data_IF_024021221833
#
_entry.id   IF_024021221833
#
_cell.length_a   1.000
_cell.length_b   1.000
_cell.length_c   1.000
_cell.angle_alpha   90.00
_cell.angle_beta   90.00
_cell.angle_gamma   90.00
#
_symmetry.space_group_name_H-M   'P 1'
#
loop_
_entity.id
_entity.type
_entity.pdbx_description
1 polymer ?
#
# COMPACT_ATOMS: atom_id res chain seq x y z
N UNK A 1 26.65 -5.79 -7.05
CA UNK A 1 27.41 -4.60 -8.08
C UNK A 1 25.99 -5.11 -9.17
N UNK A 2 24.90 -4.16 -8.57
CA UNK A 2 23.64 -3.51 -9.73
C UNK A 2 24.39 -3.18 -10.82
N UNK A 3 24.46 -4.39 -11.86
CA UNK A 3 24.43 -3.46 -13.63
C UNK A 3 24.11 -2.19 -13.73
N UNK A 4 24.51 -1.09 -13.66
CA UNK A 4 24.46 0.54 -14.46
C UNK A 4 24.45 0.01 -15.53
N UNK A 5 23.37 0.16 -16.43
CA UNK A 5 22.91 0.44 -17.75
C UNK A 5 23.34 1.67 -17.82
N UNK A 6 24.48 2.35 -18.92
CA UNK A 6 24.62 3.44 -19.57
C UNK A 6 23.03 4.25 -20.32
N UNK A 7 22.96 5.59 -20.18
CA UNK A 7 22.58 6.06 -20.78
C UNK A 7 22.40 5.98 -22.32
N UNK A 8 23.27 6.11 -23.57
CA UNK A 8 23.75 5.40 -24.67
C UNK A 8 22.75 4.23 -24.78
N UNK A 9 23.34 2.72 -23.95
CA UNK A 9 22.57 1.42 -23.99
C UNK A 9 20.80 1.89 -24.08
N UNK A 10 20.60 2.80 -22.74
CA UNK A 10 19.33 3.16 -22.47
C UNK A 10 18.64 3.63 -23.89
N UNK A 11 19.33 4.45 -24.72
CA UNK A 11 18.75 5.08 -25.91
C UNK A 11 18.52 4.21 -27.35
N UNK A 12 20.55 3.41 -27.28
CA UNK A 12 19.85 2.06 -28.36
C UNK A 12 18.89 1.54 -28.20
N UNK A 13 18.49 1.20 -27.15
CA UNK A 13 17.63 0.01 -27.06
C UNK A 13 16.22 0.47 -27.40
N UNK A 14 16.61 1.97 -27.79
CA UNK A 14 14.90 2.51 -27.77
C UNK A 14 13.69 2.54 -26.44
N UNK A 15 14.57 2.44 -25.41
CA UNK A 15 14.23 1.99 -23.80
C UNK A 15 13.84 3.74 -23.06
N UNK A 16 14.63 4.77 -23.73
CA UNK A 16 14.35 6.48 -23.51
C UNK A 16 14.21 6.91 -24.70
N UNK A 17 12.56 7.75 -24.83
CA UNK A 17 11.95 8.45 -25.64
C UNK A 17 12.89 9.27 -26.00
N UNK A 18 12.89 9.69 -27.82
CA UNK A 18 13.60 10.59 -28.01
C UNK A 18 13.48 11.85 -27.88
N UNK A 19 14.61 12.65 -27.68
CA UNK A 19 14.40 13.60 -27.31
C UNK A 19 14.82 14.38 -25.55
N UNK A 20 14.50 13.10 -24.63
CA UNK A 20 14.78 13.05 -23.42
C UNK A 20 16.68 13.11 -22.60
N UNK A 21 17.00 13.79 -22.41
CA UNK A 21 18.36 14.46 -21.89
C UNK A 21 18.69 13.60 -20.56
N UNK A 22 19.90 12.61 -20.39
CA UNK A 22 20.60 11.88 -18.96
C UNK A 22 20.11 13.10 -17.93
N UNK A 23 20.11 14.08 -17.85
CA UNK A 23 19.63 15.19 -16.71
C UNK A 23 17.97 14.98 -16.91
N UNK A 24 17.43 15.12 -17.61
CA UNK A 24 15.65 14.94 -17.22
C UNK A 24 15.77 13.53 -16.65
N UNK A 25 16.20 12.60 -16.89
CA UNK A 25 16.30 11.72 -16.23
C UNK A 25 16.76 11.42 -14.84
N UNK A 26 17.74 11.94 -14.98
CA UNK A 26 18.53 12.42 -13.49
C UNK A 26 17.29 13.16 -12.49
N UNK A 27 16.61 13.73 -12.82
CA UNK A 27 15.34 14.99 -12.27
C UNK A 27 14.81 14.19 -10.78
N UNK A 28 15.02 15.05 -9.63
CA UNK A 28 14.15 13.99 -8.38
C UNK A 28 13.36 13.61 -8.40
N UNK A 29 12.80 12.55 -7.57
CA UNK A 29 12.16 11.99 -7.60
C UNK A 29 10.35 13.08 -7.40
N UNK A 30 9.68 12.46 -8.38
CA UNK A 30 8.22 13.27 -8.20
C UNK A 30 7.32 13.67 -6.92
N UNK A 31 7.27 14.89 -6.24
CA UNK A 31 6.13 15.05 -5.04
C UNK A 31 5.24 14.90 -5.16
N UNK A 32 4.34 14.40 -4.25
CA UNK A 32 3.45 14.02 -3.67
C UNK A 32 2.35 15.02 -3.00
N UNK A 33 1.35 15.64 -3.46
CA UNK A 33 0.81 16.51 -2.41
C UNK A 33 -0.04 15.78 -1.20
N UNK A 34 0.07 16.92 -0.29
CA UNK A 34 -0.38 16.02 1.34
C UNK A 34 -1.52 16.63 1.35
N UNK A 35 -2.75 15.61 1.76
CA UNK A 35 -4.21 15.52 2.32
C UNK A 35 -3.83 16.00 3.59
N UNK A 36 -4.68 17.07 4.12
CA UNK A 36 -4.63 17.70 5.27
C UNK A 36 -5.94 17.66 5.68
N UNK A 37 -6.88 17.09 5.28
CA UNK A 37 -8.27 16.78 5.97
C UNK A 37 -8.85 15.56 5.76
N UNK A 38 -8.83 15.15 7.00
CA UNK A 38 -9.44 13.95 7.56
C UNK A 38 -11.23 14.02 7.67
N UNK A 39 -11.93 15.12 7.76
CA UNK A 39 -13.17 14.97 8.57
C UNK A 39 -14.07 14.71 7.00
N UNK A 40 -13.10 14.94 6.20
CA UNK A 40 -14.03 14.59 4.75
C UNK A 40 -13.50 12.77 4.33
N UNK A 41 -12.89 12.24 5.12
CA UNK A 41 -12.66 10.89 4.71
C UNK A 41 -14.30 10.39 4.44
N UNK A 42 -14.30 9.52 3.52
CA UNK A 42 -15.54 8.75 3.26
C UNK A 42 -15.72 7.46 3.89
N UNK A 43 -17.62 7.47 4.62
CA UNK A 43 -17.88 6.06 5.45
C UNK A 43 -18.69 5.65 4.67
N UNK A 44 -18.87 4.45 5.00
CA UNK A 44 -19.78 2.90 4.47
C UNK A 44 -19.22 3.07 2.83
N UNK A 45 -17.60 2.47 3.22
CA UNK A 45 -16.79 1.83 1.77
C UNK A 45 -15.84 0.98 2.40
N UNK A 46 -15.23 0.66 1.66
CA UNK A 46 -13.92 -0.42 2.17
C UNK A 46 -12.40 0.30 2.55
N UNK A 47 -12.12 0.06 3.38
CA UNK A 47 -11.02 1.13 3.34
C UNK A 47 -9.92 -0.03 3.27
N UNK A 48 -8.96 0.12 2.32
CA UNK A 48 -7.29 -0.71 2.08
C UNK A 48 -6.17 -0.18 2.72
N UNK A 49 -5.70 -0.90 3.40
CA UNK A 49 -4.74 -0.09 4.19
C UNK A 49 -2.90 -0.69 3.43
N UNK A 50 -2.30 0.26 3.68
CA UNK A 50 -1.14 0.31 3.14
C UNK A 50 0.11 0.54 4.35
N UNK A 51 0.38 -0.70 4.72
CA UNK A 51 1.27 -0.52 6.49
C UNK A 51 2.75 -0.92 6.16
N UNK A 52 3.62 -0.42 6.64
CA UNK A 52 4.99 -0.43 6.46
C UNK A 52 6.26 0.28 6.85
N UNK A 53 7.08 0.57 6.89
CA UNK A 53 7.83 1.29 7.46
C UNK A 53 8.38 2.54 6.26
N UNK A 54 9.09 3.31 6.41
CA UNK A 54 9.60 4.58 5.08
C UNK A 54 10.22 3.93 4.41
N UNK A 55 9.53 4.01 3.09
CA UNK A 55 10.49 3.32 1.97
C UNK A 55 10.61 2.00 1.58
N UNK A 56 9.41 1.21 1.92
CA UNK A 56 8.86 -0.06 2.11
C UNK A 56 8.52 0.08 0.59
N UNK A 57 7.90 0.64 0.16
CA UNK A 57 7.43 1.57 -1.53
C UNK A 57 5.73 1.27 -1.14
N UNK A 58 5.35 1.97 -0.71
CA UNK A 58 3.86 2.28 -0.32
C UNK A 58 3.37 3.13 -1.51
N UNK A 59 4.26 4.07 -1.72
CA UNK A 59 3.59 4.99 -2.77
C UNK A 59 3.75 4.59 -4.10
N UNK A 60 4.53 3.52 -4.52
CA UNK A 60 5.03 2.94 -5.59
C UNK A 60 4.15 1.69 -5.78
N UNK A 61 3.66 1.24 -5.13
CA UNK A 61 2.57 0.18 -4.86
C UNK A 61 1.48 0.70 -5.79
N UNK A 62 0.90 2.16 -4.56
CA UNK A 62 -0.33 2.83 -5.30
C UNK A 62 0.04 3.16 -6.72
N UNK A 63 1.40 3.80 -6.89
CA UNK A 63 1.09 4.78 -8.20
C UNK A 63 1.22 3.22 -9.54
N UNK A 64 1.98 2.16 -9.50
CA UNK A 64 1.60 0.94 -10.01
C UNK A 64 -0.18 0.84 -10.30
N UNK A 65 -0.39 0.07 -9.04
CA UNK A 65 -1.84 0.24 -9.11
C UNK A 65 -2.80 0.90 -9.72
N UNK A 66 -2.31 2.00 -9.74
CA UNK A 66 -3.35 3.06 -10.52
C UNK A 66 -3.03 3.42 -11.61
N UNK A 67 -2.06 2.97 -12.15
CA UNK A 67 -1.58 3.64 -13.71
C UNK A 67 -1.76 2.48 -14.04
N UNK A 68 -1.89 0.97 -13.60
CA UNK A 68 -2.35 0.23 -14.49
C UNK A 68 -4.09 -0.09 -14.33
N UNK A 69 -4.50 0.55 -13.49
CA UNK A 69 -5.76 0.82 -13.57
C UNK A 69 -6.53 2.12 -14.36
N UNK A 70 -5.99 2.85 -14.99
CA UNK A 70 -6.20 3.88 -15.66
C UNK A 70 -6.18 3.64 -16.92
N UNK A 71 -5.11 2.46 -17.14
CA UNK A 71 -5.00 1.61 -18.39
C UNK A 71 -6.00 0.93 -18.89
N UNK A 72 -6.53 0.11 -18.24
CA UNK A 72 -7.53 -1.22 -18.42
C UNK A 72 -9.19 -0.25 -18.53
N UNK A 73 -9.18 1.17 -17.37
CA UNK A 73 -10.42 2.15 -17.78
C UNK A 73 -11.75 1.46 -16.81
N UNK A 74 -11.31 0.18 -16.24
CA UNK A 74 -12.35 -0.26 -15.16
C UNK A 74 -12.50 0.36 -13.82
N UNK A 75 -11.62 1.33 -13.11
CA UNK A 75 -11.73 1.90 -11.95
C UNK A 75 -11.61 3.31 -12.24
N UNK A 76 -12.73 4.13 -11.12
CA UNK A 76 -12.69 5.49 -11.46
C UNK A 76 -12.46 5.79 -10.40
N UNK A 77 -11.61 7.21 -10.33
CA UNK A 77 -11.46 7.72 -9.24
C UNK A 77 -12.97 8.33 -8.77
N UNK A 78 -13.68 8.40 -7.54
CA UNK A 78 -14.06 8.94 -7.37
C UNK A 78 -13.82 10.23 -6.56
N UNK A 79 -14.05 11.77 -6.85
CA UNK A 79 -13.78 12.94 -6.17
C UNK A 79 -14.60 13.09 -5.14
N UNK A 80 -14.50 13.12 -3.39
CA UNK A 80 -14.63 13.38 -2.52
C UNK A 80 -16.03 14.22 -2.61
N UNK A 81 -17.13 14.45 -2.99
CA UNK A 81 -18.51 15.43 -3.40
C UNK A 81 -18.60 16.27 -2.54
N UNK A 82 -18.18 16.18 -1.14
CA UNK A 82 -18.26 17.29 -0.48
C UNK A 82 -17.38 18.29 -0.40
N UNK A 83 -16.35 17.91 -0.71
CA UNK A 83 -14.79 19.10 -0.48
C UNK A 83 -14.12 19.28 -2.05
N UNK A 84 -14.89 18.91 -3.31
CA UNK A 84 -15.03 19.03 -4.62
C UNK A 84 -13.07 19.39 -4.62
N UNK A 85 -12.51 18.30 -3.80
CA UNK A 85 -10.87 18.07 -4.10
C UNK A 85 -10.12 18.73 -3.17
N UNK A 86 -10.59 19.56 -2.48
CA UNK A 86 -9.88 21.27 -1.39
C UNK A 86 -9.52 19.79 -0.44
N UNK A 87 -9.73 18.76 -0.44
CA UNK A 87 -8.51 17.72 0.70
C UNK A 87 -7.62 17.44 0.15
N UNK A 88 -7.34 17.48 -0.75
CA UNK A 88 -5.83 17.21 -1.83
C UNK A 88 -6.05 15.74 -2.19
N UNK A 89 -6.87 15.04 -2.28
CA UNK A 89 -6.88 13.27 -2.51
C UNK A 89 -6.84 13.66 -4.10
N UNK A 90 -7.65 14.00 -4.99
CA UNK A 90 -7.55 14.45 -6.17
C UNK A 90 -6.21 14.36 -6.97
N UNK A 91 -5.07 15.55 -6.39
CA UNK A 91 -3.76 15.99 -6.42
C UNK A 91 -2.97 15.31 -6.05
N UNK A 92 -3.29 14.22 -5.06
CA UNK A 92 -2.22 13.08 -4.67
C UNK A 92 -2.55 11.70 -5.82
N UNK A 93 -3.75 11.50 -6.06
CA UNK A 93 -4.17 10.64 -7.06
C UNK A 93 -3.25 10.98 -8.42
N UNK A 94 -3.41 11.98 -8.71
CA UNK A 94 -3.00 12.33 -10.36
C UNK A 94 -1.37 12.74 -10.10
N UNK A 95 -0.74 12.84 -8.72
CA UNK A 95 0.48 12.73 -8.79
C UNK A 95 1.04 11.15 -8.77
N UNK A 96 1.02 10.47 -8.19
CA UNK A 96 0.98 9.49 -8.08
C UNK A 96 0.78 8.59 -9.99
N UNK A 97 -0.05 8.95 -10.46
CA UNK A 97 -0.30 8.58 -11.65
C UNK A 97 0.79 9.44 -12.65
N UNK A 98 1.07 10.48 -12.41
CA UNK A 98 1.94 11.20 -13.57
C UNK A 98 3.22 10.58 -12.73
N UNK A 99 3.65 10.22 -11.35
CA UNK A 99 4.96 9.66 -11.53
C UNK A 99 5.05 8.50 -12.43
N UNK A 100 4.44 7.60 -12.74
CA UNK A 100 4.46 6.59 -13.39
C UNK A 100 4.45 6.99 -15.24
N UNK A 101 4.02 8.14 -15.55
CA UNK A 101 4.06 8.52 -16.71
C UNK A 101 4.86 9.42 -17.02
N UNK A 102 5.86 9.71 -16.03
CA UNK A 102 7.44 10.78 -16.02
C UNK A 102 8.46 9.14 -15.93
N UNK A 103 7.78 7.86 -15.68
CA UNK A 103 8.83 6.84 -15.60
C UNK A 103 9.57 7.02 -14.16
N UNK A 104 9.28 7.66 -13.35
CA UNK A 104 9.98 7.79 -11.80
C UNK A 104 9.14 7.40 -11.01
N UNK A 105 9.56 6.76 -9.89
CA UNK A 105 9.15 6.36 -8.78
C UNK A 105 8.65 7.91 -8.17
N UNK A 106 7.51 7.86 -6.98
CA UNK A 106 7.37 8.68 -6.67
C UNK A 106 8.03 9.17 -5.09
N UNK A 107 8.18 10.20 -4.93
CA UNK A 107 8.59 10.83 -3.53
C UNK A 107 8.44 9.88 -2.15
N UNK A 108 9.33 9.35 -1.03
CA UNK A 108 8.61 9.00 0.07
C UNK A 108 7.39 10.08 1.05
N UNK A 109 6.19 9.47 1.31
CA UNK A 109 5.54 9.99 1.83
C UNK A 109 5.84 10.62 2.97
N UNK A 110 5.33 11.81 3.28
CA UNK A 110 5.79 12.92 4.34
C UNK A 110 5.71 11.93 5.95
N UNK A 111 6.46 13.11 6.65
CA UNK A 111 6.46 12.25 8.15
C UNK A 111 4.92 12.67 8.70
N UNK A 112 4.58 11.72 9.31
CA UNK A 112 3.04 12.05 10.14
C UNK A 112 1.98 12.56 9.53
N UNK A 113 2.10 11.63 8.14
CA UNK A 113 1.04 11.60 6.93
C UNK A 113 -0.30 10.63 7.04
N UNK A 114 -1.13 10.83 6.77
CA UNK A 114 -2.13 9.66 5.75
C UNK A 114 -2.86 10.18 4.74
N UNK A 115 -2.48 9.46 3.77
CA UNK A 115 -2.91 10.31 2.18
C UNK A 115 -4.48 8.53 2.09
N UNK A 116 -5.47 9.24 1.49
CA UNK A 116 -6.32 8.75 0.75
C UNK A 116 -6.59 8.76 -0.14
N UNK A 117 -7.19 7.81 -0.95
CA UNK A 117 -8.16 7.88 -2.47
C UNK A 117 -8.87 7.44 -2.15
N UNK A 118 -10.46 7.72 -3.44
CA UNK A 118 -11.56 6.90 -3.24
C UNK A 118 -11.85 6.36 -4.60
N UNK A 119 -11.69 5.34 -4.79
CA UNK A 119 -11.83 4.73 -5.92
C UNK A 119 -13.25 3.73 -6.01
N UNK A 120 -13.83 3.97 -7.22
CA UNK A 120 -15.41 3.09 -7.25
C UNK A 120 -14.80 2.07 -8.52
N UNK A 121 -14.89 0.70 -8.27
CA UNK A 121 -14.44 -0.39 -8.98
C UNK A 121 -15.95 -1.04 -9.44
N UNK A 122 -16.26 -0.95 -10.85
CA UNK A 122 -17.55 -1.09 -11.49
C UNK A 122 -16.90 -2.88 -11.70
N UNK A 123 -18.35 -4.27 -11.10
CA UNK A 123 -18.05 -5.14 -11.50
C UNK A 123 -18.24 -5.73 -12.58
N UNK A 124 -17.45 -6.66 -13.68
CA UNK A 124 -17.95 -6.90 -14.79
C UNK A 124 -19.60 -7.82 -14.72
N UNK A 125 -20.89 -7.29 -15.34
CA UNK A 125 -21.80 -8.06 -15.57
C UNK A 125 -23.20 -7.24 -15.58
N UNK A 126 -22.99 -5.43 -14.78
CA UNK A 126 -24.11 -5.06 -14.71
C UNK A 126 -23.77 -3.69 -14.13
N UNK A 127 -24.30 -2.67 -14.27
CA UNK A 127 -24.36 -1.17 -13.91
C UNK A 127 -25.15 -1.51 -12.39
N UNK A 128 -25.16 -2.24 -11.52
CA UNK A 128 -25.50 -2.39 -10.66
C UNK A 128 -25.01 -2.79 -9.20
N UNK A 129 -23.79 -2.83 -9.65
CA UNK A 129 -23.12 -3.80 -8.21
C UNK A 129 -21.34 -2.65 -8.52
N UNK A 130 -20.99 -1.99 -8.04
CA UNK A 130 -19.75 -1.31 -7.66
C UNK A 130 -19.07 -1.36 -6.24
N UNK A 131 -17.92 -2.08 -6.23
CA UNK A 131 -17.56 -1.76 -5.48
C UNK A 131 -16.62 -0.30 -4.95
N UNK A 132 -16.60 0.09 -3.81
CA UNK A 132 -16.35 1.36 -2.88
C UNK A 132 -15.56 1.59 -2.04
N UNK A 133 -14.00 2.18 -2.64
CA UNK A 133 -12.66 1.81 -1.86
C UNK A 133 -12.61 2.68 -0.98
N UNK A 134 -11.63 2.87 -0.31
CA UNK A 134 -10.78 4.21 -0.11
C UNK A 134 -9.39 3.32 0.08
N UNK A 135 -8.44 3.53 -0.37
CA UNK A 135 -6.75 3.74 -0.30
C UNK A 135 -6.33 4.53 0.48
N UNK A 136 -5.25 3.99 1.29
CA UNK A 136 -4.84 4.34 2.45
C UNK A 136 -3.53 4.35 2.95
N UNK A 137 -2.92 5.32 2.67
CA UNK A 137 -1.55 5.27 2.94
C UNK A 137 -1.38 5.69 4.23
N UNK A 138 -0.24 5.11 5.00
CA UNK A 138 0.15 5.61 6.53
C UNK A 138 1.59 5.61 6.36
N UNK A 139 2.73 6.98 6.48
CA UNK A 139 3.85 7.02 6.93
C UNK A 139 4.65 6.18 7.78
N UNK A 140 5.25 4.93 7.06
CA UNK A 140 5.90 4.36 8.35
C UNK A 140 6.38 4.97 9.68
N UNK A 141 6.64 6.16 9.85
CA UNK A 141 6.74 6.80 10.97
C UNK A 141 6.13 6.94 11.88
N UNK A 142 4.33 7.15 11.33
CA UNK A 142 3.49 7.20 12.06
C UNK A 142 3.48 6.01 13.07
N UNK A 143 4.10 5.20 12.70
CA UNK A 143 3.82 3.92 13.34
C UNK A 143 4.39 3.70 15.26
N UNK A 144 5.27 4.09 14.90
CA UNK A 144 6.26 4.44 16.09
C UNK A 144 5.71 5.68 17.19
N UNK A 145 5.48 6.52 16.83
CA UNK A 145 4.62 7.35 17.36
C UNK A 145 3.48 6.88 17.95
N UNK A 146 2.53 6.61 16.97
CA UNK A 146 1.29 5.89 18.00
C UNK A 146 1.99 4.93 18.68
N UNK A 147 2.47 3.60 18.38
CA UNK A 147 3.10 2.95 19.47
C UNK A 147 3.41 3.34 20.93
N UNK A 148 4.17 4.40 20.54
CA UNK A 148 4.72 4.86 22.19
C UNK A 148 4.15 5.90 23.30
N UNK A 149 2.45 6.22 22.31
CA UNK A 149 1.74 6.37 22.65
C UNK A 149 0.25 5.77 23.24
N UNK A 150 0.26 4.57 22.65
CA UNK A 150 -0.47 3.51 23.10
C UNK A 150 -0.44 3.63 25.27
N UNK A 151 0.56 4.04 25.41
CA UNK A 151 0.79 3.76 26.64
C UNK A 151 -0.06 5.54 27.67
N UNK A 152 -0.08 6.63 27.10
CA UNK A 152 -1.14 7.73 27.30
C UNK A 152 -2.00 7.70 25.94
N UNK A 153 -2.47 6.68 25.70
CA UNK A 153 -3.28 6.04 24.72
C UNK A 153 -4.62 6.44 23.56
N UNK A 154 -5.70 6.90 24.40
CA UNK A 154 -6.50 7.47 23.24
C UNK A 154 -6.43 8.62 22.94
N UNK A 155 -5.56 9.63 23.28
CA UNK A 155 -5.89 11.07 22.97
C UNK A 155 -4.66 11.23 22.08
N UNK A 156 -3.55 10.82 21.77
CA UNK A 156 -2.58 11.04 20.61
C UNK A 156 -3.52 10.63 19.36
N UNK A 157 -4.32 9.42 19.45
CA UNK A 157 -5.05 9.13 18.64
C UNK A 157 -5.92 10.00 17.93
N UNK A 158 -6.65 10.92 19.05
CA UNK A 158 -7.45 11.97 18.55
C UNK A 158 -6.79 13.03 18.32
N UNK A 159 -5.35 13.41 18.55
CA UNK A 159 -4.95 14.79 18.20
C UNK A 159 -4.66 14.44 17.01
N UNK A 160 -3.93 13.33 16.57
CA UNK A 160 -3.86 13.34 14.92
C UNK A 160 -4.67 13.14 13.80
N UNK A 161 -6.18 13.47 14.26
CA UNK A 161 -7.30 13.49 13.11
C UNK A 161 -7.01 12.21 12.79
N UNK A 162 -6.25 11.28 13.14
CA UNK A 162 -6.06 9.77 12.58
C UNK A 162 -7.14 9.18 12.70
N UNK A 163 -7.58 9.30 13.90
CA UNK A 163 -8.44 8.53 14.39
C UNK A 163 -10.03 8.32 13.43
N UNK A 164 -10.62 9.22 12.84
CA UNK A 164 -11.51 8.99 11.97
C UNK A 164 -11.07 7.82 10.34
N UNK A 165 -9.88 7.86 10.04
CA UNK A 165 -9.43 7.40 9.19
C UNK A 165 -9.24 6.06 9.79
N UNK A 166 -8.70 5.57 11.31
CA UNK A 166 -8.28 4.33 11.47
C UNK A 166 -9.39 3.47 12.40
N UNK A 167 -9.86 4.25 13.01
CA UNK A 167 -11.42 3.61 13.94
C UNK A 167 -12.59 3.85 13.77
N UNK A 168 -12.93 4.13 12.35
CA UNK A 168 -14.18 4.28 11.55
C UNK A 168 -14.40 2.58 11.59
N UNK A 169 -15.98 2.37 10.87
CA UNK A 169 -16.17 1.49 10.88
C UNK A 169 -16.44 0.86 9.57
N UNK A 170 -15.79 1.72 8.66
CA UNK A 170 -15.82 0.85 7.13
C UNK A 170 -15.09 -0.64 7.43
N UNK A 171 -15.52 -1.19 6.41
CA UNK A 171 -15.00 -2.58 6.54
C UNK A 171 -13.20 -2.36 5.81
N UNK A 172 -12.53 -3.56 6.63
CA UNK A 172 -10.94 -2.93 6.44
C UNK A 172 -10.66 -4.30 5.45
N UNK A 173 -9.35 -3.80 4.69
CA UNK A 173 -8.12 -4.75 4.31
C UNK A 173 -7.03 -4.41 4.78
N UNK A 174 -6.18 -4.62 5.31
CA UNK A 174 -5.14 -4.99 5.49
C UNK A 174 -3.71 -5.36 4.35
N UNK A 175 -2.72 -4.56 4.18
CA UNK A 175 -1.73 -5.23 3.42
C UNK A 175 -0.12 -4.53 4.16
N UNK A 176 0.09 -5.77 4.86
CA UNK A 176 1.74 -5.15 5.19
C UNK A 176 2.43 -5.45 4.41
N UNK A 177 3.41 -4.22 4.09
CA UNK A 177 4.25 -3.83 3.11
C UNK A 177 5.98 -4.37 3.82
N UNK A 178 6.90 -4.98 3.27
CA UNK A 178 7.96 -5.54 3.26
C UNK A 178 8.82 -5.73 2.24
N UNK A 179 10.17 -4.70 2.69
CA UNK A 179 11.23 -4.48 1.60
C UNK A 179 12.39 -5.71 1.64
N UNK A 180 12.52 -6.12 0.19
CA UNK A 180 13.23 -7.65 0.15
C UNK A 180 14.47 -6.47 -0.08
N UNK A 181 14.47 -5.45 -0.20
CA UNK A 181 15.92 -5.01 -0.27
C UNK A 181 16.82 -5.02 0.87
N UNK A 182 16.09 -4.74 2.29
CA UNK A 182 17.02 -4.96 3.23
C UNK A 182 17.46 -5.84 3.93
N UNK A 183 17.78 -7.01 3.11
CA UNK A 183 18.24 -8.04 3.06
C UNK A 183 19.56 -8.19 2.71
N UNK A 184 19.31 -7.71 1.52
CA UNK A 184 20.48 -7.31 1.06
C UNK A 184 21.84 -6.46 1.08
N UNK A 185 21.70 -6.02 2.21
CA UNK A 185 22.36 -4.97 3.07
C UNK A 185 22.72 -3.40 2.19
N UNK A 186 21.83 -3.11 1.46
CA UNK A 186 21.70 -1.47 0.27
C UNK A 186 21.04 -1.08 0.68
N UNK A 187 20.69 -0.63 2.14
CA UNK A 187 19.91 -0.02 2.60
C UNK A 187 20.12 1.61 3.52
N UNK A 188 19.38 2.80 2.86
CA UNK A 188 19.71 4.13 3.93
C UNK A 188 19.37 4.11 5.09
N UNK A 189 19.95 2.91 6.18
CA UNK A 189 19.82 2.97 7.32
C UNK A 189 18.84 2.51 8.10
N UNK A 190 17.60 1.88 6.58
CA UNK A 190 16.50 1.15 7.25
C UNK A 190 16.92 -0.70 7.67
N UNK A 191 16.93 -1.16 8.89
CA UNK A 191 17.06 -2.81 8.95
C UNK A 191 16.39 -3.69 9.19
N UNK A 192 16.62 -4.89 9.59
CA UNK A 192 15.15 -5.85 9.38
C UNK A 192 14.59 -5.54 10.68
N UNK A 193 15.18 -5.21 11.45
CA UNK A 193 14.17 -4.99 12.88
C UNK A 193 14.04 -4.19 12.47
N UNK A 194 14.30 -2.37 12.35
CA UNK A 194 13.17 -1.48 11.96
C UNK A 194 11.77 -2.38 11.79
N UNK A 195 11.71 -3.12 10.64
CA UNK A 195 10.58 -3.98 9.65
C UNK A 195 9.66 -4.55 10.37
N UNK A 196 10.45 -5.41 11.51
CA UNK A 196 9.90 -6.25 12.12
C UNK A 196 9.31 -5.24 13.46
N UNK A 197 10.12 -3.81 13.81
CA UNK A 197 9.06 -3.28 14.80
C UNK A 197 8.18 -2.33 14.41
N UNK A 198 8.17 -1.80 13.19
CA UNK A 198 7.59 -1.43 12.50
C UNK A 198 5.75 -2.06 12.30
N UNK A 199 5.73 -3.20 11.66
CA UNK A 199 4.64 -4.15 11.75
C UNK A 199 4.33 -4.55 12.45
N UNK A 200 5.07 -4.76 13.61
CA UNK A 200 4.41 -5.27 15.16
C UNK A 200 3.60 -4.24 15.82
N UNK A 201 4.09 -2.56 15.49
CA UNK A 201 3.48 -1.49 15.89
C UNK A 201 1.98 -0.90 14.79
N UNK A 202 2.06 -1.29 13.89
CA UNK A 202 1.01 -1.45 13.20
C UNK A 202 -0.04 -2.55 13.45
N UNK A 203 0.16 -3.67 13.75
CA UNK A 203 -0.94 -4.45 14.07
C UNK A 203 -1.33 -4.30 15.60
N UNK A 204 0.07 -4.03 16.70
CA UNK A 204 -0.42 -3.60 17.70
C UNK A 204 -1.77 -2.42 18.07
N UNK A 205 -1.61 -1.18 17.13
CA UNK A 205 -2.80 -0.33 16.81
C UNK A 205 -3.80 -1.02 16.39
N UNK A 206 -4.14 -1.81 15.33
CA UNK A 206 -5.07 -2.17 14.68
C UNK A 206 -6.22 -3.46 15.85
N UNK A 207 -5.09 -3.72 16.67
CA UNK A 207 -5.84 -4.85 17.70
C UNK A 207 -5.83 -3.94 18.71
N UNK A 208 -6.07 -2.53 19.10
CA UNK A 208 -5.79 -1.67 20.40
C UNK A 208 -7.72 -1.54 20.82
N UNK A 209 -8.23 -1.46 21.42
CA UNK A 209 -9.68 -1.27 21.35
C UNK A 209 -9.89 0.25 22.48
N UNK A 210 -8.66 0.78 22.87
CA UNK A 210 -9.04 2.08 23.43
C UNK A 210 -9.33 1.81 25.18
N UNK A 211 -9.66 0.57 25.80
CA UNK A 211 -9.88 0.38 27.36
C UNK A 211 -8.49 -0.44 27.46
N UNK A 212 -7.49 -0.48 27.27
CA UNK A 212 -6.39 -1.54 27.43
C UNK A 212 -6.70 -3.01 28.12
N UNK A 213 -7.59 -3.37 27.71
CA UNK A 213 -8.04 -5.01 27.79
C UNK A 213 -8.00 -5.23 26.40
N UNK A 214 -7.26 -6.26 26.08
CA UNK A 214 -7.64 -7.25 24.97
C UNK A 214 -9.09 -7.73 24.73
N UNK A 215 -9.75 -6.73 24.52
CA UNK A 215 -11.32 -7.49 24.06
C UNK A 215 -11.48 -7.36 22.76
N UNK A 216 -12.24 -8.68 22.07
CA UNK A 216 -12.14 -9.19 20.68
C UNK A 216 -13.05 -8.45 20.25
N UNK A 217 -14.20 -7.29 21.27
CA UNK A 217 -15.35 -6.66 20.39
C UNK A 217 -15.68 -5.31 20.17
N UNK A 218 -14.18 -4.82 20.51
CA UNK A 218 -14.18 -2.97 20.68
C UNK A 218 -12.76 -2.79 19.49
N UNK A 219 -11.72 -3.63 19.27
CA UNK A 219 -10.85 -3.62 18.23
C UNK A 219 -11.09 -3.40 16.73
N UNK A 220 -10.46 -2.71 15.99
CA UNK A 220 -10.22 -2.35 14.52
C UNK A 220 -10.05 -3.49 13.65
N UNK A 221 -9.46 -4.73 14.12
CA UNK A 221 -9.24 -5.73 13.80
C UNK A 221 -10.80 -6.48 13.85
N UNK A 222 -11.74 -5.82 14.76
CA UNK A 222 -12.78 -6.74 14.62
C UNK A 222 -13.91 -6.27 13.01
N UNK A 223 -13.59 -4.97 12.47
CA UNK A 223 -14.10 -4.56 11.12
C UNK A 223 -13.19 -5.22 10.23
N UNK A 224 -11.61 -6.00 10.05
CA UNK A 224 -11.31 -6.46 9.40
C UNK A 224 -11.57 -7.80 8.82
N UNK A 225 -11.62 -7.88 7.20
CA UNK A 225 -12.07 -8.79 6.43
C UNK A 225 -11.06 -9.44 5.79
N UNK A 226 -9.78 -8.79 5.61
CA UNK A 226 -8.68 -9.61 4.69
C UNK A 226 -7.59 -8.98 5.03
N UNK A 227 -6.38 -10.13 5.81
CA UNK A 227 -4.70 -9.16 5.88
C UNK A 227 -4.00 -10.11 4.44
N UNK A 228 -3.20 -9.61 4.24
CA UNK A 228 -1.96 -9.55 3.45
C UNK A 228 -0.42 -9.43 3.47
N UNK A 229 0.39 -10.14 3.31
CA UNK A 229 1.66 -9.31 3.32
C UNK A 229 2.03 -9.07 1.56
N UNK A 230 2.75 -7.78 1.31
CA UNK A 230 3.34 -7.58 0.21
C UNK A 230 4.47 -7.51 0.55
N UNK A 231 5.22 -8.29 -0.41
CA UNK A 231 6.90 -8.16 -0.64
C UNK A 231 7.25 -7.40 -2.03
N UNK A 232 7.83 -6.67 -1.48
CA UNK A 232 7.78 -5.61 -2.32
C UNK A 232 10.06 -5.46 -2.81
N UNK A 233 9.51 -4.72 -3.96
CA UNK A 233 11.12 -5.17 -4.86
C UNK A 233 11.25 -6.31 -5.41
N UNK A 234 10.36 -7.14 -5.43
CA UNK A 234 10.42 -8.37 -6.44
C UNK A 234 11.43 -8.21 -7.47
N UNK A 235 11.46 -7.85 -8.02
CA UNK A 235 12.74 -7.07 -8.99
C UNK A 235 14.08 -7.70 -8.55
N UNK A 236 14.34 -7.68 -7.15
CA UNK A 236 15.68 -7.80 -6.75
C UNK A 236 15.79 -9.60 -6.27
N UNK A 237 14.79 -10.59 -6.54
CA UNK A 237 14.84 -11.75 -6.69
C UNK A 237 15.63 -12.37 -7.99
N UNK A 238 16.04 -11.79 -8.68
CA UNK A 238 16.46 -12.04 -9.65
C UNK A 238 15.93 -13.52 -10.63
N UNK A 239 14.30 -13.22 -10.23
CA UNK A 239 13.44 -14.70 -11.15
C UNK A 239 12.60 -13.87 -11.80
N UNK A 240 12.02 -14.12 -13.22
CA UNK A 240 10.98 -13.69 -13.98
C UNK A 240 9.40 -14.42 -13.28
N UNK A 241 9.78 -16.21 -12.99
CA UNK A 241 9.04 -17.08 -13.27
C UNK A 241 8.01 -16.63 -11.45
N UNK A 242 6.67 -16.63 -11.77
CA UNK A 242 6.04 -16.36 -10.29
C UNK A 242 5.84 -16.82 -9.46
N UNK A 243 6.02 -18.65 -10.25
CA UNK A 243 6.00 -19.44 -8.78
C UNK A 243 7.54 -19.86 -8.08
N UNK A 244 8.13 -19.47 -8.16
CA UNK A 244 9.77 -19.13 -7.89
C UNK A 244 9.84 -17.71 -7.09
N UNK A 245 9.26 -16.71 -7.36
CA UNK A 245 9.04 -15.52 -6.83
C UNK A 245 7.99 -15.60 -5.47
N UNK A 246 6.92 -16.81 -5.74
CA UNK A 246 6.28 -17.00 -4.18
C UNK A 246 6.78 -17.95 -2.97
N UNK A 247 8.08 -18.97 -3.74
CA UNK A 247 8.74 -19.61 -3.18
C UNK A 247 9.89 -18.70 -2.46
N UNK A 248 10.21 -17.81 -2.89
CA UNK A 248 11.33 -16.91 -2.37
C UNK A 248 10.96 -16.29 -1.06
N UNK A 249 9.76 -15.61 -1.58
CA UNK A 249 8.88 -15.16 -0.60
C UNK A 249 7.99 -15.48 0.87
N UNK A 250 7.94 -16.77 0.73
CA UNK A 250 8.01 -17.71 1.77
C UNK A 250 8.75 -17.67 2.67
N UNK A 251 9.59 -18.36 1.80
CA UNK A 251 11.26 -18.71 2.75
C UNK A 251 11.57 -17.40 3.25
N UNK A 252 11.72 -16.31 2.80
CA UNK A 252 12.09 -15.12 3.30
C UNK A 252 11.52 -14.45 4.75
N UNK A 253 9.87 -14.74 4.48
CA UNK A 253 8.86 -14.14 5.43
C UNK A 253 9.32 -15.52 6.69
N UNK A 254 9.66 -16.59 6.04
CA UNK A 254 9.68 -17.78 7.04
C UNK A 254 11.19 -17.41 7.99
N UNK A 255 11.89 -17.35 7.44
CA UNK A 255 13.27 -17.13 7.73
C UNK A 255 13.40 -16.26 9.03
N UNK A 256 12.82 -14.82 8.37
CA UNK A 256 13.06 -13.29 8.97
C UNK A 256 11.98 -12.73 9.82
N UNK A 257 10.59 -12.84 9.70
CA UNK A 257 9.24 -12.71 10.08
C UNK A 257 8.31 -13.61 10.40
N UNK A 258 8.80 -14.68 11.12
CA UNK A 258 8.28 -16.17 11.61
C UNK A 258 7.18 -15.60 12.73
N UNK A 259 7.73 -14.75 14.12
CA UNK A 259 6.91 -14.81 14.80
C UNK A 259 5.78 -13.09 14.16
N UNK A 260 6.00 -12.57 13.58
CA UNK A 260 5.21 -11.68 12.91
C UNK A 260 3.94 -12.74 11.92
N UNK A 261 4.47 -13.53 11.47
CA UNK A 261 3.62 -14.30 10.52
C UNK A 261 2.49 -15.05 11.15
N UNK A 262 3.01 -15.39 12.50
CA UNK A 262 2.25 -16.18 13.43
C UNK A 262 1.16 -15.21 14.49
N UNK A 263 1.68 -14.09 14.50
CA UNK A 263 0.44 -13.37 15.02
C UNK A 263 -0.43 -12.89 14.16
N UNK A 264 -0.18 -11.98 12.40
CA UNK A 264 -1.06 -12.25 11.52
C UNK A 264 -1.89 -13.89 11.69
N UNK A 265 -1.33 -14.88 11.85
CA UNK A 265 -2.28 -16.16 11.73
C UNK A 265 -3.22 -16.54 12.59
N UNK A 266 -2.90 -16.02 13.91
CA UNK A 266 -3.39 -15.75 15.41
C UNK A 266 -4.91 -14.92 14.96
N UNK A 267 -4.09 -13.77 14.54
CA UNK A 267 -5.03 -12.57 13.98
C UNK A 267 -6.51 -12.81 13.29
N UNK A 268 -5.87 -13.39 12.09
CA UNK A 268 -7.11 -14.27 11.56
C UNK A 268 -7.82 -15.08 12.02
N UNK A 269 -7.52 -16.13 12.53
CA UNK A 269 -8.28 -17.14 13.50
C UNK A 269 -9.39 -16.56 14.40
N UNK A 270 -8.57 -15.39 15.25
CA UNK A 270 -9.24 -14.91 16.47
C UNK A 270 -10.37 -14.10 15.72
N UNK A 271 -10.43 -13.11 15.06
CA UNK A 271 -10.91 -12.56 14.37
C UNK A 271 -11.69 -12.74 13.18
N UNK A 272 -11.92 -14.26 12.40
CA UNK A 272 -12.49 -14.95 11.63
C UNK A 272 -11.88 -14.36 10.10
N UNK A 273 -10.88 -13.41 9.91
CA UNK A 273 -10.14 -13.08 8.74
C UNK A 273 -9.54 -13.54 8.01
N UNK A 274 -9.70 -13.97 6.85
CA UNK A 274 -9.21 -14.63 5.33
C UNK A 274 -10.46 -15.93 5.54
N UNK A 275 -11.52 -15.90 6.02
CA UNK A 275 -12.24 -17.40 6.18
C UNK A 275 -12.31 -18.28 5.19
N UNK A 276 -12.30 -17.91 4.40
CA UNK A 276 -12.21 -18.71 2.96
C UNK A 276 -11.07 -19.40 2.26
N UNK A 277 -10.08 -18.69 2.87
CA UNK A 277 -8.51 -18.76 2.50
C UNK A 277 -7.83 -19.86 4.15
N UNK A 278 -8.44 -20.53 4.44
CA UNK A 278 -8.31 -21.13 5.87
C UNK A 278 -7.56 -20.58 7.00
N UNK A 279 -8.03 -18.86 7.36
CA UNK A 279 -7.20 -18.19 8.18
C UNK A 279 -6.12 -17.68 8.15
N UNK A 280 -5.53 -17.95 7.19
CA UNK A 280 -4.05 -17.70 6.55
C UNK A 280 -4.19 -16.31 5.95
N UNK A 281 -2.67 -15.52 6.02
CA UNK A 281 -2.54 -13.95 5.56
C UNK A 281 -2.17 -14.54 4.31
N UNK A 282 -3.05 -13.24 3.26
CA UNK A 282 -2.31 -13.56 1.64
C UNK A 282 -0.99 -13.36 1.51
N UNK A 283 0.47 -13.91 0.96
CA UNK A 283 1.20 -13.49 0.36
C UNK A 283 1.28 -13.10 -0.74
N UNK A 284 1.95 -11.77 -1.12
CA UNK A 284 1.94 -11.01 -2.56
C UNK A 284 3.64 -10.90 -2.84
N UNK A 285 3.86 -10.51 -4.01
CA UNK A 285 5.01 -10.18 -4.31
C UNK A 285 4.63 -9.01 -5.14
N UNK A 286 5.73 -7.63 -5.42
CA UNK A 286 5.41 -6.64 -5.87
C UNK A 286 6.78 -6.25 -6.30
N UNK A 287 6.42 -5.66 -7.80
CA UNK A 287 7.97 -4.94 -8.91
C UNK A 287 6.98 -3.85 -9.63
N UNK A 288 7.77 -2.36 -9.22
CA UNK A 288 6.76 -1.47 -10.30
C UNK A 288 7.20 -1.97 -11.74
N UNK A 289 8.67 -2.83 -11.87
CA UNK A 289 9.07 -2.79 -12.97
C UNK A 289 10.42 -2.54 -12.94
N UNK A 290 11.29 -2.52 -14.09
CA UNK A 290 12.52 -2.17 -14.09
C UNK A 290 13.24 -1.13 -13.39
N UNK A 291 14.61 -0.52 -13.02
CA UNK A 291 14.75 0.48 -12.59
C UNK A 291 16.17 0.64 -13.41
N UNK A 292 16.34 1.98 -14.15
CA UNK A 292 17.34 2.14 -15.06
C UNK A 292 18.33 3.28 -13.94
N UNK A 293 18.96 4.22 -14.77
CA UNK A 293 19.77 5.05 -14.25
C UNK A 293 18.72 6.32 -14.07
N UNK A 294 19.23 7.23 -12.58
CA UNK A 294 18.37 8.56 -12.50
C UNK A 294 17.13 7.76 -11.65
N UNK A 295 16.52 6.09 -11.41
CA UNK A 295 15.29 5.69 -10.95
C UNK A 295 14.38 5.86 -11.68
N UNK A 296 14.51 5.39 -13.21
CA UNK A 296 13.93 5.53 -14.20
C UNK A 296 13.35 4.12 -14.31
N UNK A 297 12.12 4.36 -14.47
CA UNK A 297 11.14 2.97 -14.07
C UNK A 297 10.61 2.56 -15.70
N UNK A 298 11.13 1.37 -15.90
CA UNK A 298 10.32 0.51 -17.26
C UNK A 298 9.30 -0.18 -16.49
N UNK A 299 7.93 0.47 -16.72
CA UNK A 299 6.89 0.21 -15.81
C UNK A 299 6.27 -1.52 -16.26
N UNK A 300 6.13 -2.53 -15.47
CA UNK A 300 5.51 -3.82 -15.47
C UNK A 300 4.20 -3.72 -15.23
N UNK A 301 3.32 -3.64 -15.52
CA UNK A 301 2.02 -4.02 -14.93
C UNK A 301 1.61 -5.13 -14.47
N UNK A 302 2.38 -6.28 -14.61
CA UNK A 302 1.89 -7.32 -13.97
C UNK A 302 1.34 -7.70 -12.58
N UNK A 303 2.70 -7.30 -12.06
CA UNK A 303 2.68 -7.63 -10.18
C UNK A 303 1.47 -6.36 -10.00
N UNK A 304 1.52 -4.91 -10.52
CA UNK A 304 -0.03 -4.10 -10.07
C UNK A 304 -1.32 -5.02 -10.53
N UNK A 305 -1.29 -5.64 -11.76
CA UNK A 305 -2.76 -6.44 -11.97
C UNK A 305 -2.97 -7.72 -11.09
N UNK A 306 -2.48 -7.86 -10.98
CA UNK A 306 -2.63 -8.93 -9.77
C UNK A 306 -2.71 -8.46 -8.97
N UNK A 307 -2.43 -7.72 -8.12
CA UNK A 307 -2.44 -6.69 -6.72
C UNK A 307 -4.46 -6.11 -7.04
N UNK A 308 -4.44 -5.79 -8.50
CA UNK A 308 -5.52 -5.14 -8.40
C UNK A 308 -7.03 -6.58 -8.60
N UNK A 309 -6.89 -7.66 -9.22
CA UNK A 309 -7.53 -8.57 -9.31
C UNK A 309 -7.57 -9.10 -7.71
N UNK A 310 -6.28 -9.34 -6.89
CA UNK A 310 -6.72 -9.23 -5.25
C UNK A 310 -7.26 -8.82 -4.96
N UNK A 311 -7.35 -7.32 -5.23
CA UNK A 311 -8.46 -6.22 -4.19
C UNK A 311 -9.76 -6.17 -4.61
N UNK A 312 -10.18 -6.44 -5.80
CA UNK A 312 -11.19 -6.57 -6.54
C UNK A 312 -12.48 -8.03 -5.85
N UNK A 313 -11.37 -8.92 -5.91
CA UNK A 313 -11.57 -10.19 -4.83
C UNK A 313 -11.86 -9.94 -3.50
N UNK A 314 -11.42 -9.21 -2.88
CA UNK A 314 -11.46 -9.01 -1.45
C UNK A 314 -12.54 -8.08 -1.03
N UNK A 315 -12.64 -6.91 -2.19
CA UNK A 315 -13.70 -5.70 -2.12
C UNK A 315 -15.17 -6.48 -1.70
N UNK A 316 -16.11 -6.42 -0.69
CA UNK A 316 -17.57 -6.91 -0.91
C UNK A 316 -18.02 -5.84 -2.43
N UNK A 317 -19.02 -6.57 -2.84
CA UNK A 317 -20.00 -5.51 -3.23
C UNK A 317 -21.16 -4.87 -2.42
N UNK A 318 -20.34 -3.18 -2.63
CA UNK A 318 -22.15 -2.72 -1.90
C UNK A 318 -23.50 -2.92 -2.97
N UNK A 319 -24.49 -3.26 -2.55
CA UNK A 319 -25.68 -3.07 -3.26
C UNK A 319 -26.03 -1.69 -2.98
N UNK A 320 -25.96 -0.83 -4.08
CA UNK A 320 -27.09 0.52 -4.22
C UNK A 320 -28.43 -0.33 -3.43
N UNK A 321 -29.12 0.39 -2.25
CA UNK A 321 -30.68 0.12 -1.75
C UNK A 321 -30.65 1.54 -3.17
N UNK A 322 -31.23 0.93 -4.61
CA UNK A 322 -32.31 2.12 -5.04
C UNK A 322 -33.77 2.65 -3.95
N UNK A 323 -33.65 3.67 -2.89
CA UNK A 323 -34.76 4.58 -2.55
C UNK A 323 -34.65 5.69 -3.82
#
# INVERSE_FOLDING_TARGET
>A
MGLTISFDTLREQQIVPPGITEKELMTPEFELPQINNYDAFPLDRTDIYFLGVARSGKSSVLSGLFNAMTTRGNWRYHPNINDMGQDGSMAYYNGLVRAMTAKKPPVPTAFDTINYINIDVPRAGGTRHTAELNFVEISGECFSTLADSLGDGAQAWRNLGASRVLSNNNRKVLFFLLDYNVILGNQDGITLYDQQQALQNALTIFSYDGTGKNHTTGCTLSKVSSIGVILTKADLMNTSDRKQRQRIAHEYLQNNFASFMDQLTDACRNFSINKADGYLPYVLTFSLGRFYVGNTVLFDPTDSMDLAATIERLAPLTKKSFF
#
